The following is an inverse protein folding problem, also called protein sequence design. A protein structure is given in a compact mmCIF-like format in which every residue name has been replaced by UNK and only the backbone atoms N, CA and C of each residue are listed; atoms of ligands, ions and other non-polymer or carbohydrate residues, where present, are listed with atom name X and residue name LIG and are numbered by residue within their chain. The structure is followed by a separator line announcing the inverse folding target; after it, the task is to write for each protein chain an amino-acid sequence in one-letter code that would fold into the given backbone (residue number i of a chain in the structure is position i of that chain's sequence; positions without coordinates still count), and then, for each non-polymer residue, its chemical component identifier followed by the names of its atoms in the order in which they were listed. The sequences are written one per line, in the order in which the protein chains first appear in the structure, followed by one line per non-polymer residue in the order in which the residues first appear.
data_IF_474686331487
#
_entry.id   IF_474686331487
#
_cell.length_a   1.000
_cell.length_b   1.000
_cell.length_c   1.000
_cell.angle_alpha   90.00
_cell.angle_beta   90.00
_cell.angle_gamma   90.00
#
_symmetry.space_group_name_H-M   'P 1'
#
loop_
_entity.id
_entity.type
_entity.pdbx_description
1 polymer ?
#
# COMPACT_ATOMS: atom_id res chain seq x y z
N UNK A 1 -10.63 41.18 -59.20
CA UNK A 1 -9.34 40.64 -58.41
C UNK A 1 -8.29 41.25 -58.03
N UNK A 2 -8.29 42.76 -58.17
CA UNK A 2 -6.67 43.34 -57.46
C UNK A 2 -7.01 43.24 -56.20
N UNK A 3 -7.72 43.85 -55.70
CA UNK A 3 -7.83 44.84 -53.90
C UNK A 3 -7.11 43.98 -52.94
N UNK A 4 -7.61 42.66 -52.78
CA UNK A 4 -7.18 42.22 -51.65
C UNK A 4 -5.77 41.63 -51.86
N UNK A 5 -4.79 41.48 -52.75
CA UNK A 5 -3.49 42.01 -52.90
C UNK A 5 -2.85 42.88 -52.40
N UNK A 6 -3.58 43.87 -52.43
CA UNK A 6 -2.70 45.06 -52.37
C UNK A 6 -2.77 45.28 -50.35
N UNK A 7 -4.00 45.06 -49.93
CA UNK A 7 -4.38 44.73 -48.50
C UNK A 7 -3.17 43.92 -47.94
N UNK A 8 -3.21 43.12 -48.48
CA UNK A 8 -2.24 41.81 -47.99
C UNK A 8 -0.95 42.47 -47.76
N UNK A 9 -0.34 43.15 -48.08
CA UNK A 9 1.11 44.20 -47.99
C UNK A 9 1.14 44.51 -46.60
N UNK A 10 0.38 45.16 -46.05
CA UNK A 10 0.77 45.77 -45.13
C UNK A 10 -0.23 45.22 -43.60
N UNK A 11 -0.23 44.04 -43.87
CA UNK A 11 -0.92 43.26 -42.82
C UNK A 11 0.71 42.22 -42.19
N UNK A 12 0.70 41.63 -40.89
CA UNK A 12 1.29 41.09 -39.99
C UNK A 12 0.99 39.72 -40.46
N UNK A 13 2.02 39.05 -40.77
CA UNK A 13 1.90 37.37 -41.09
C UNK A 13 0.84 36.41 -40.92
N UNK A 14 1.00 36.73 -39.14
CA UNK A 14 -0.48 35.83 -38.53
C UNK A 14 -1.55 36.73 -38.96
N UNK A 15 -1.57 37.70 -38.94
CA UNK A 15 -3.24 38.53 -39.34
C UNK A 15 -3.07 37.83 -40.99
N UNK A 16 -2.69 37.84 -42.11
CA UNK A 16 -2.83 37.56 -43.55
C UNK A 16 -2.71 36.09 -43.39
N UNK A 17 -2.10 35.27 -42.63
CA UNK A 17 -2.76 33.58 -42.62
C UNK A 17 -4.42 33.55 -41.68
N UNK A 18 -4.29 34.21 -40.52
CA UNK A 18 -5.90 34.10 -40.56
C UNK A 18 -6.85 34.72 -41.02
N UNK A 19 -6.89 35.58 -41.85
CA UNK A 19 -7.60 36.04 -43.24
C UNK A 19 -7.42 35.05 -43.82
N UNK A 20 -6.69 34.37 -44.42
CA UNK A 20 -6.56 33.40 -45.67
C UNK A 20 -7.06 32.31 -44.98
N UNK A 21 -7.04 31.98 -43.72
CA UNK A 21 -7.75 30.51 -43.19
C UNK A 21 -9.56 31.04 -43.37
N UNK A 22 -9.92 31.91 -42.53
CA UNK A 22 -11.26 32.50 -43.18
C UNK A 22 -11.45 32.94 -44.56
N UNK A 23 -10.86 33.12 -45.24
CA UNK A 23 -11.72 33.34 -46.54
C UNK A 23 -11.66 32.00 -47.66
N UNK A 24 -10.29 30.97 -47.39
CA UNK A 24 -10.06 29.84 -48.13
C UNK A 24 -10.29 28.57 -47.40
N UNK A 25 -10.60 28.22 -45.95
CA UNK A 25 -10.64 27.38 -44.95
C UNK A 25 -11.77 26.87 -44.88
N UNK A 26 -11.97 28.17 -43.46
CA UNK A 26 -13.29 28.34 -42.92
C UNK A 26 -14.39 29.05 -43.45
N UNK A 27 -14.69 28.53 -44.45
CA UNK A 27 -16.31 29.20 -44.93
C UNK A 27 -17.33 28.86 -44.38
N UNK A 28 -17.65 27.57 -44.38
CA UNK A 28 -18.58 26.85 -43.61
C UNK A 28 -18.51 26.92 -41.71
N UNK A 29 -19.25 26.89 -40.84
CA UNK A 29 -19.04 26.72 -39.29
C UNK A 29 -18.34 25.47 -39.52
N UNK A 30 -18.68 24.60 -40.02
CA UNK A 30 -18.57 22.87 -39.84
C UNK A 30 -16.77 23.11 -40.13
N UNK A 31 -16.25 23.68 -40.78
CA UNK A 31 -14.57 23.48 -41.66
C UNK A 31 -13.62 23.49 -39.89
N UNK A 32 -14.10 24.31 -39.07
CA UNK A 32 -13.45 24.03 -37.74
C UNK A 32 -12.80 22.98 -37.71
N UNK A 33 -13.22 21.67 -37.83
CA UNK A 33 -13.01 20.23 -37.52
C UNK A 33 -11.87 19.66 -38.39
N UNK A 34 -11.70 20.62 -39.48
CA UNK A 34 -10.55 20.61 -40.59
C UNK A 34 -8.86 21.06 -40.00
N UNK A 35 -8.92 22.00 -38.96
CA UNK A 35 -8.00 22.49 -38.48
C UNK A 35 -7.32 21.64 -37.27
N UNK A 36 -8.33 20.62 -36.63
CA UNK A 36 -7.88 20.06 -35.61
C UNK A 36 -7.39 19.47 -35.85
N UNK A 37 -5.81 18.98 -34.87
CA UNK A 37 -4.51 18.36 -35.34
C UNK A 37 -5.07 16.78 -35.14
N UNK A 38 -5.00 16.13 -35.94
CA UNK A 38 -5.07 14.23 -35.74
C UNK A 38 -4.42 13.77 -34.47
N UNK A 39 -5.18 13.96 -33.16
CA UNK A 39 -4.68 13.21 -31.63
C UNK A 39 -4.08 12.13 -31.66
N UNK A 40 -4.98 11.03 -32.82
CA UNK A 40 -5.26 9.63 -32.56
C UNK A 40 -3.66 9.54 -32.41
N UNK A 41 -2.95 9.11 -32.74
CA UNK A 41 -1.39 8.66 -32.83
C UNK A 41 -0.29 8.95 -31.94
N UNK A 42 -0.85 10.20 -31.04
CA UNK A 42 -0.22 11.11 -30.22
C UNK A 42 0.33 10.38 -28.67
N UNK A 43 1.17 9.38 -28.74
CA UNK A 43 1.68 8.65 -27.27
C UNK A 43 2.12 10.01 -26.32
N UNK A 44 1.06 9.34 -25.36
CA UNK A 44 0.71 10.26 -24.12
C UNK A 44 1.67 9.38 -22.82
N UNK A 45 2.04 10.18 -22.51
CA UNK A 45 2.43 9.68 -20.23
C UNK A 45 1.12 8.32 -20.10
N UNK A 46 0.00 8.85 -20.19
CA UNK A 46 -0.71 7.49 -19.64
C UNK A 46 -0.75 6.49 -20.79
N UNK A 47 -0.55 6.37 -22.02
CA UNK A 47 -0.56 5.17 -22.45
C UNK A 47 1.17 4.81 -22.49
N UNK A 48 2.12 5.51 -22.02
CA UNK A 48 3.14 4.24 -21.22
C UNK A 48 3.15 3.59 -19.74
N UNK A 49 1.86 4.45 -19.40
CA UNK A 49 1.94 3.82 -17.97
C UNK A 49 0.60 2.76 -17.72
N UNK A 50 -0.23 2.65 -18.79
CA UNK A 50 -0.87 1.66 -19.45
C UNK A 50 -0.05 0.16 -20.11
N UNK A 51 0.72 1.17 -20.58
CA UNK A 51 2.14 -0.32 -21.50
C UNK A 51 2.76 -1.12 -20.51
N UNK A 52 3.31 -0.22 -19.32
CA UNK A 52 4.48 -0.54 -18.06
C UNK A 52 3.25 -0.75 -16.79
N UNK A 53 2.24 -0.72 -16.52
CA UNK A 53 1.52 -0.69 -15.03
C UNK A 53 1.54 -2.36 -14.74
N UNK A 54 2.29 -2.60 -13.41
CA UNK A 54 2.51 -3.53 -12.98
C UNK A 54 1.29 -3.44 -11.49
N UNK A 55 0.87 -4.56 -11.03
CA UNK A 55 0.38 -4.91 -10.01
C UNK A 55 0.87 -4.75 -8.90
N UNK A 56 1.84 -5.36 -8.36
CA UNK A 56 3.14 -5.57 -7.60
C UNK A 56 4.33 -5.13 -8.54
N UNK A 57 5.27 -4.65 -7.77
CA UNK A 57 6.84 -4.53 -8.79
C UNK A 57 7.42 -4.93 -7.51
N UNK A 58 8.43 -6.14 -8.35
CA UNK A 58 9.05 -7.20 -7.68
C UNK A 58 10.34 -6.42 -7.55
N UNK A 59 11.25 -6.45 -6.71
CA UNK A 59 12.03 -5.62 -6.01
C UNK A 59 13.33 -5.35 -7.33
N UNK A 60 13.35 -6.27 -8.01
CA UNK A 60 14.33 -6.03 -9.61
C UNK A 60 14.02 -4.45 -10.26
N UNK A 61 14.91 -3.91 -9.86
CA UNK A 61 15.04 -2.35 -10.59
C UNK A 61 14.99 -2.76 -12.22
N UNK A 62 13.86 -0.97 -12.48
CA UNK A 62 13.37 -1.14 -13.87
C UNK A 62 14.26 -0.42 -14.78
N UNK A 63 14.51 -0.55 -15.97
CA UNK A 63 15.48 -0.63 -17.10
C UNK A 63 15.29 0.37 -17.76
N UNK A 64 14.39 0.44 -18.21
CA UNK A 64 13.76 1.77 -18.97
C UNK A 64 13.37 2.95 -18.54
N UNK A 65 13.29 3.94 -19.07
CA UNK A 65 12.26 4.72 -18.01
C UNK A 65 11.39 5.03 -18.31
N UNK A 66 10.82 4.40 -19.17
CA UNK A 66 8.67 4.21 -19.18
C UNK A 66 8.48 3.35 -17.98
N UNK A 67 9.59 2.38 -17.53
CA UNK A 67 9.19 1.52 -15.85
C UNK A 67 9.59 1.99 -15.26
N UNK A 68 11.18 2.95 -15.11
CA UNK A 68 10.98 3.93 -14.04
C UNK A 68 10.07 4.84 -14.04
N UNK A 69 9.55 5.29 -14.97
CA UNK A 69 8.22 6.38 -14.94
C UNK A 69 6.77 5.36 -13.85
N UNK A 70 6.65 4.45 -14.42
CA UNK A 70 5.53 3.76 -14.02
C UNK A 70 5.50 3.31 -12.34
N UNK A 71 7.26 2.66 -12.12
CA UNK A 71 7.28 2.36 -10.89
C UNK A 71 6.68 3.53 -10.04
N UNK A 72 8.00 4.89 -10.15
CA UNK A 72 6.97 6.50 -9.11
C UNK A 72 5.84 6.48 -9.20
N UNK A 73 5.21 6.32 -10.48
CA UNK A 73 3.61 6.65 -10.16
C UNK A 73 2.83 5.72 -9.30
N UNK A 74 3.32 4.28 -9.91
CA UNK A 74 3.17 3.20 -8.24
C UNK A 74 3.52 3.64 -7.15
N UNK A 75 4.38 3.82 -6.99
CA UNK A 75 4.64 4.23 -5.24
C UNK A 75 3.76 5.16 -4.76
N UNK A 76 3.51 6.38 -5.77
CA UNK A 76 2.65 7.85 -5.26
C UNK A 76 1.33 7.09 -5.16
N UNK A 77 0.89 5.70 -5.22
CA UNK A 77 -0.90 5.43 -4.97
C UNK A 77 -1.19 4.68 -3.55
N UNK A 78 -2.17 5.12 -3.04
CA UNK A 78 -2.27 4.73 -1.78
C UNK A 78 -3.32 3.23 -1.90
N UNK A 79 -2.09 2.10 -1.59
CA UNK A 79 -2.37 0.22 -1.62
C UNK A 79 -2.64 -0.09 -0.41
N UNK A 80 -3.02 0.27 0.26
CA UNK A 80 -3.15 -0.06 1.81
C UNK A 80 -4.50 -0.88 1.97
N UNK A 81 -5.65 -0.77 1.64
CA UNK A 81 -7.21 -1.02 1.71
C UNK A 81 -7.24 -1.32 0.12
N UNK A 82 -8.06 -1.99 -0.27
CA UNK A 82 -8.93 -2.85 -1.38
C UNK A 82 -10.41 -2.48 -1.27
N UNK A 83 -11.09 -2.39 -2.72
CA UNK A 83 -12.42 -2.44 -2.40
C UNK A 83 -12.53 -3.92 -2.94
N UNK A 84 -13.75 -4.34 -2.34
CA UNK A 84 -14.69 -5.96 -3.01
C UNK A 84 -16.23 -5.53 -3.50
N UNK A 85 -16.14 -5.83 -4.56
CA UNK A 85 -17.74 -6.19 -5.10
C UNK A 85 -18.10 -7.78 -4.44
N UNK A 86 -19.02 -7.56 -3.38
CA UNK A 86 -19.56 -8.82 -2.87
C UNK A 86 -21.13 -9.61 -3.39
N UNK A 87 -21.42 -8.67 -4.28
CA UNK A 87 -22.32 -8.98 -4.92
C UNK A 87 -23.73 -10.20 -5.37
N UNK A 88 -21.89 -11.11 -6.17
CA UNK A 88 -22.26 -12.56 -6.28
C UNK A 88 -21.46 -13.47 -5.54
N UNK A 89 -21.48 -12.96 -4.17
CA UNK A 89 -20.58 -13.96 -3.18
C UNK A 89 -21.55 -15.48 -2.96
N UNK A 90 -22.57 -15.57 -3.48
CA UNK A 90 -23.25 -16.86 -3.18
C UNK A 90 -22.31 -17.92 -4.05
N UNK A 91 -22.16 -17.11 -5.11
CA UNK A 91 -21.47 -18.11 -6.62
C UNK A 91 -20.22 -18.25 -6.15
N UNK A 92 -19.62 -18.12 -4.84
CA UNK A 92 -18.26 -17.75 -4.73
C UNK A 92 -17.29 -16.61 -5.55
N UNK A 93 -17.88 -15.97 -5.76
CA UNK A 93 -17.31 -15.19 -6.82
C UNK A 93 -17.50 -13.22 -6.39
N UNK A 94 -15.72 -13.42 -5.79
CA UNK A 94 -15.72 -12.04 -5.07
C UNK A 94 -14.59 -11.28 -6.02
N UNK A 95 -15.23 -9.98 -6.68
CA UNK A 95 -13.95 -9.43 -7.34
C UNK A 95 -13.37 -7.94 -6.50
N UNK A 96 -12.41 -7.36 -6.64
CA UNK A 96 -11.66 -7.25 -6.09
C UNK A 96 -10.73 -5.98 -6.77
N UNK A 97 -10.24 -4.70 -6.46
CA UNK A 97 -9.81 -3.85 -7.10
C UNK A 97 -9.10 -2.71 -5.92
N UNK A 98 -8.29 -2.07 -6.64
CA UNK A 98 -7.92 -0.79 -5.67
C UNK A 98 -8.61 0.15 -5.81
N UNK A 99 -8.95 0.94 -4.55
CA UNK A 99 -9.34 2.39 -5.06
C UNK A 99 -9.17 3.57 -5.59
N UNK A 100 -9.89 4.36 -6.04
CA UNK A 100 -10.05 5.29 -6.53
C UNK A 100 -9.75 6.54 -6.00
N UNK A 101 -9.00 7.50 -6.38
CA UNK A 101 -8.93 8.95 -5.96
C UNK A 101 -10.35 9.27 -5.23
N UNK A 102 -11.64 9.57 -5.87
CA UNK A 102 -12.94 10.09 -5.38
C UNK A 102 -13.06 8.62 -3.92
N UNK A 103 -13.24 7.57 -3.78
CA UNK A 103 -13.12 7.02 -2.97
C UNK A 103 -12.06 7.28 -1.80
N UNK A 104 -10.74 7.04 -2.11
CA UNK A 104 -9.87 7.94 -0.96
C UNK A 104 -9.91 8.81 -0.32
N UNK A 105 -10.62 10.03 -0.96
CA UNK A 105 -11.06 11.31 -0.47
C UNK A 105 -12.20 10.82 0.66
N UNK A 106 -13.02 10.17 -0.06
CA UNK A 106 -14.35 9.52 0.88
C UNK A 106 -14.10 9.06 2.26
N UNK A 107 -12.91 8.04 2.43
CA UNK A 107 -12.11 7.13 3.27
C UNK A 107 -13.16 5.56 3.54
N UNK A 108 -13.57 5.43 1.88
CA UNK A 108 -14.27 4.17 1.66
C UNK A 108 -12.87 3.15 1.61
N UNK A 109 -13.28 2.18 2.22
CA UNK A 109 -12.13 0.88 2.31
C UNK A 109 -11.88 1.28 3.52
N UNK A 110 -11.50 2.27 4.06
CA UNK A 110 -11.04 2.74 5.57
C UNK A 110 -11.21 2.79 6.14
N UNK A 111 -12.40 3.57 6.60
CA UNK A 111 -13.23 4.38 7.88
C UNK A 111 -15.00 4.43 7.18
N UNK A 112 -15.08 3.41 5.80
CA UNK A 112 -16.15 3.12 5.50
C UNK A 112 -16.02 1.84 4.76
N UNK A 113 -17.05 0.78 4.88
CA UNK A 113 -16.62 -0.67 4.33
C UNK A 113 -16.32 -0.15 3.15
N UNK A 114 -15.19 -1.71 3.19
CA UNK A 114 -15.01 -1.97 1.56
C UNK A 114 -15.62 -2.52 0.35
N UNK A 115 -16.86 -2.46 0.76
CA UNK A 115 -18.17 -3.64 -0.26
C UNK A 115 -18.77 -2.37 -0.89
N UNK A 116 -18.42 -2.46 -2.23
CA UNK A 116 -18.33 -1.18 -3.10
C UNK A 116 -20.48 -0.62 -3.13
N UNK A 117 -20.91 -1.41 -2.65
CA UNK A 117 -22.31 -0.81 -2.42
C UNK A 117 -22.74 -0.46 -1.31
N UNK A 118 -21.76 -0.74 -0.11
CA UNK A 118 -22.16 -0.39 1.47
C UNK A 118 -21.60 0.90 1.56
N UNK A 119 -22.29 1.58 2.67
CA UNK A 119 -21.79 2.92 3.09
C UNK A 119 -21.62 2.75 4.64
N UNK A 120 -21.85 1.47 5.45
CA UNK A 120 -21.49 1.29 6.83
C UNK A 120 -20.23 1.36 7.46
N UNK A 121 -20.19 2.56 7.96
CA UNK A 121 -18.69 3.03 9.13
C UNK A 121 -18.38 2.39 10.45
N UNK A 122 -19.55 1.66 10.76
CA UNK A 122 -19.57 1.08 11.79
C UNK A 122 -19.15 -0.61 12.26
N UNK A 123 -18.03 -1.04 13.43
CA UNK A 123 -17.51 -2.03 13.42
C UNK A 123 -16.40 -3.06 12.47
N UNK A 124 -15.91 -2.00 11.71
CA UNK A 124 -14.87 -2.44 9.96
C UNK A 124 -13.96 -3.41 11.14
N UNK A 125 -14.20 -4.38 10.35
CA UNK A 125 -13.03 -5.46 10.89
C UNK A 125 -12.22 -5.38 9.55
N UNK A 126 -10.96 -6.16 9.64
CA UNK A 126 -9.46 -6.21 8.48
C UNK A 126 -9.31 -7.70 8.23
N UNK A 127 -9.59 -7.77 6.70
CA UNK A 127 -9.58 -8.95 6.78
C UNK A 127 -8.52 -9.04 5.16
N UNK A 128 -7.56 -10.23 5.31
CA UNK A 128 -6.98 -10.53 4.35
C UNK A 128 -7.61 -11.41 3.15
N UNK A 129 -7.11 -10.97 1.94
CA UNK A 129 -7.95 -12.01 1.28
C UNK A 129 -6.80 -12.50 0.13
N UNK A 130 -6.57 -13.69 -0.43
CA UNK A 130 -5.44 -14.02 -1.84
C UNK A 130 -6.18 -13.49 -2.78
N UNK A 131 -5.81 -12.88 -3.56
CA UNK A 131 -5.96 -11.99 -5.08
C UNK A 131 -5.61 -12.93 -6.05
N UNK A 132 -5.75 -13.56 -6.54
CA UNK A 132 -5.23 -14.12 -7.88
C UNK A 132 -5.32 -13.26 -9.26
N UNK A 133 -4.45 -12.77 -9.76
CA UNK A 133 -4.69 -11.91 -10.66
C UNK A 133 -3.94 -12.64 -11.90
N UNK A 134 -3.97 -12.08 -13.10
CA UNK A 134 -3.02 -12.57 -14.49
C UNK A 134 -2.02 -11.50 -15.14
N UNK A 135 -0.86 -11.21 -15.17
CA UNK A 135 0.00 -10.08 -15.70
C UNK A 135 0.73 -10.70 -16.38
N UNK A 136 1.15 -10.49 -17.65
CA UNK A 136 1.57 -10.90 -18.52
C UNK A 136 1.98 -12.58 -18.96
N UNK A 137 0.35 -12.82 -18.67
CA UNK A 137 -0.06 -14.59 -19.27
C UNK A 137 0.47 -15.17 -18.34
N UNK A 138 0.86 -14.97 -17.42
CA UNK A 138 1.34 -15.36 -15.73
C UNK A 138 0.10 -15.19 -14.81
N UNK A 139 -0.17 -16.09 -14.05
CA UNK A 139 -1.06 -16.37 -12.85
C UNK A 139 0.23 -16.20 -11.73
N UNK A 140 -0.19 -14.70 -11.32
CA UNK A 140 0.60 -14.37 -10.20
C UNK A 140 -0.88 -14.06 -8.24
N UNK A 141 -0.30 -14.30 -7.36
CA UNK A 141 -1.42 -14.11 -5.92
C UNK A 141 -0.69 -13.47 -5.03
N UNK A 142 -1.69 -12.51 -4.68
CA UNK A 142 -1.28 -11.17 -3.73
C UNK A 142 -1.84 -11.32 -2.59
N UNK A 143 -1.44 -11.15 -1.67
CA UNK A 143 -1.78 -10.91 -0.08
C UNK A 143 -2.87 -9.37 0.11
N UNK A 144 -3.94 -9.47 -0.14
CA UNK A 144 -4.55 -7.57 -0.05
C UNK A 144 -5.61 -7.63 1.09
N UNK A 145 -5.65 -6.54 1.71
CA UNK A 145 -5.97 -5.93 2.96
C UNK A 145 -7.39 -5.63 2.14
N UNK A 146 -8.04 -5.82 3.20
CA UNK A 146 -9.74 -5.02 2.84
C UNK A 146 -10.48 -5.13 4.33
N UNK A 147 -10.98 -3.76 4.47
CA UNK A 147 -11.97 -3.49 5.75
C UNK A 147 -13.45 -3.79 5.80
N UNK A 148 -14.09 -4.58 6.45
CA UNK A 148 -15.41 -4.68 5.94
C UNK A 148 -16.38 -4.43 7.20
N UNK A 149 -17.61 -3.78 7.43
CA UNK A 149 -18.69 -4.19 8.41
C UNK A 149 -18.83 -5.67 8.65
N UNK A 150 -19.88 -5.74 9.68
CA UNK A 150 -20.45 -7.26 10.59
C UNK A 150 -20.69 -7.47 9.16
N UNK A 151 -21.76 -7.30 8.47
CA UNK A 151 -22.95 -7.73 7.20
C UNK A 151 -21.94 -7.97 6.31
N UNK A 152 -21.00 -7.57 5.85
CA UNK A 152 -20.19 -8.28 4.26
C UNK A 152 -19.06 -8.79 4.93
N UNK A 153 -18.31 -8.71 6.11
CA UNK A 153 -17.51 -10.27 6.50
C UNK A 153 -18.12 -11.41 6.42
N UNK A 154 -19.24 -11.35 6.97
CA UNK A 154 -20.48 -12.11 6.49
C UNK A 154 -20.49 -12.62 5.22
N UNK A 155 -20.54 -12.03 4.68
CA UNK A 155 -20.79 -12.36 2.99
C UNK A 155 -19.60 -13.02 2.22
N UNK A 156 -18.36 -12.39 2.63
CA UNK A 156 -16.90 -12.89 2.20
C UNK A 156 -16.95 -14.68 2.94
N UNK A 157 -17.07 -14.71 3.94
CA UNK A 157 -16.57 -16.03 4.57
C UNK A 157 -17.84 -16.69 4.19
N UNK A 158 -18.93 -16.41 3.81
CA UNK A 158 -20.48 -16.95 3.16
C UNK A 158 -19.61 -19.08 2.58
N UNK A 159 -18.35 -19.21 1.82
CA UNK A 159 -18.51 -20.46 1.75
C UNK A 159 -17.44 -21.14 2.28
N UNK A 160 -16.60 -20.25 2.98
CA UNK A 160 -15.61 -20.82 3.55
C UNK A 160 -15.37 -20.07 4.81
N UNK A 161 -14.97 -20.62 6.18
CA UNK A 161 -14.72 -19.84 7.57
C UNK A 161 -13.63 -19.99 6.87
N UNK A 162 -13.05 -18.55 6.58
CA UNK A 162 -11.67 -17.89 6.18
C UNK A 162 -11.08 -16.87 7.59
N UNK A 163 -10.07 -17.44 8.24
CA UNK A 163 -9.58 -16.80 9.46
C UNK A 163 -9.63 -15.31 9.51
N UNK A 164 -10.47 -14.68 11.03
CA UNK A 164 -10.80 -13.57 11.29
C UNK A 164 -8.92 -13.22 12.37
N UNK A 165 -8.57 -12.27 11.18
CA UNK A 165 -7.19 -11.51 12.36
C UNK A 165 -7.83 -11.03 13.84
N UNK A 166 -8.16 -12.00 14.64
CA UNK A 166 -8.03 -11.78 16.25
C UNK A 166 -6.70 -11.04 16.71
N UNK A 167 -7.02 -9.57 16.66
CA UNK A 167 -5.97 -8.83 17.68
C UNK A 167 -5.67 -9.79 18.84
N UNK A 168 -3.87 -10.08 18.86
CA UNK A 168 -3.81 -10.78 20.18
C UNK A 168 -3.53 -10.35 20.87
N UNK A 169 -4.71 -10.16 22.14
CA UNK A 169 -4.71 -9.18 23.56
C UNK A 169 -3.27 -9.79 24.34
N UNK A 170 -2.18 -9.01 23.98
CA UNK A 170 -1.16 -9.42 25.62
C UNK A 170 -1.87 -9.40 26.55
N UNK A 171 -2.54 -10.32 27.23
CA UNK A 171 -2.73 -10.89 28.44
C UNK A 171 -1.20 -11.30 29.28
N UNK A 172 -1.46 -10.55 29.87
CA UNK A 172 -0.01 -10.34 31.47
C UNK A 172 -0.66 -12.19 32.18
N UNK A 173 0.37 -12.93 31.99
CA UNK A 173 0.09 -13.86 32.82
C UNK A 173 2.05 -13.60 33.63
N UNK A 174 1.64 -13.38 34.56
CA UNK A 174 2.30 -13.69 35.93
C UNK A 174 1.61 -13.26 37.52
N UNK A 175 0.94 -14.45 38.08
CA UNK A 175 0.76 -13.99 39.51
C UNK A 175 1.53 -15.69 40.20
N UNK A 176 2.08 -15.29 40.76
CA UNK A 176 3.01 -15.88 41.99
C UNK A 176 1.73 -17.43 42.89
N UNK A 177 2.61 -18.57 42.27
CA UNK A 177 1.98 -19.80 43.27
C UNK A 177 3.34 -20.21 44.73
N UNK A 178 3.03 -19.82 45.76
CA UNK A 178 3.91 -21.15 46.62
C UNK A 178 3.14 -21.31 47.95
N UNK A 179 3.01 -22.57 48.06
CA UNK A 179 2.46 -23.72 49.29
C UNK A 179 3.93 -23.93 49.78
N UNK A 180 4.55 -24.77 50.44
CA UNK A 180 2.94 -25.26 51.90
C UNK A 180 3.86 -24.80 53.20
N UNK A 181 3.50 -25.79 54.60
CA UNK A 181 3.36 -25.78 55.76
C UNK A 181 3.76 -24.89 56.85
N UNK A 182 3.35 -25.13 58.32
CA UNK A 182 2.76 -26.15 58.82
C UNK A 182 1.70 -25.89 59.84
N UNK A 183 0.66 -26.89 60.11
CA UNK A 183 -0.39 -27.12 61.27
C UNK A 183 -1.36 -26.15 61.82
N UNK A 184 -2.09 -26.47 62.57
CA UNK A 184 -3.18 -26.30 63.49
C UNK A 184 -4.60 -25.70 63.24
N UNK A 185 -5.61 -25.90 63.61
CA UNK A 185 -6.58 -25.31 63.90
C UNK A 185 -8.29 -24.87 63.24
N UNK A 186 -9.39 -25.70 63.48
CA UNK A 186 -10.67 -25.39 63.82
C UNK A 186 -10.92 -24.51 62.52
N UNK A 187 -12.11 -25.40 61.01
CA UNK A 187 -13.63 -24.93 61.59
C UNK A 187 -13.72 -23.18 60.32
N UNK A 188 -14.09 -23.60 59.45
CA UNK A 188 -15.40 -23.22 58.55
C UNK A 188 -15.52 -21.97 57.30
N UNK A 189 -16.59 -22.54 56.48
CA UNK A 189 -17.34 -21.50 55.49
C UNK A 189 -16.61 -20.11 55.04
N UNK A 190 -16.69 -19.89 53.33
CA UNK A 190 -17.28 -19.54 52.58
C UNK A 190 -16.72 -18.09 51.85
N UNK A 191 -15.86 -17.93 50.64
CA UNK A 191 -16.01 -16.99 49.36
C UNK A 191 -15.41 -16.17 49.13
N UNK A 192 -14.69 -15.68 48.44
CA UNK A 192 -14.38 -14.39 47.53
C UNK A 192 -12.71 -14.21 47.42
N UNK A 193 -12.82 -13.11 46.37
CA UNK A 193 -11.37 -12.93 45.16
C UNK A 193 -10.11 -12.25 45.36
N UNK A 194 -8.82 -12.50 44.77
CA UNK A 194 -8.39 -12.09 44.37
C UNK A 194 -7.18 -10.59 44.79
N UNK A 195 -5.65 -10.71 44.75
CA UNK A 195 -4.93 -10.36 44.45
C UNK A 195 -3.48 -9.87 44.73
N UNK A 196 -2.63 -10.34 44.00
CA UNK A 196 -1.30 -9.77 43.38
C UNK A 196 0.18 -10.45 44.22
N UNK A 197 1.21 -9.86 43.32
CA UNK A 197 2.15 -10.62 43.17
C UNK A 197 3.70 -9.92 44.56
N UNK A 198 4.74 -10.13 44.38
CA UNK A 198 5.78 -10.47 43.11
C UNK A 198 7.25 -10.85 43.87
N UNK A 199 8.34 -11.37 43.01
CA UNK A 199 9.96 -11.71 43.02
C UNK A 199 10.44 -12.82 44.19
N UNK A 200 11.29 -13.30 43.87
CA UNK A 200 12.62 -13.49 43.22
C UNK A 200 13.40 -14.76 43.26
N UNK A 201 14.39 -15.27 42.01
CA UNK A 201 15.82 -15.90 42.10
C UNK A 201 15.53 -17.39 42.31
N UNK A 202 16.12 -18.21 41.55
CA UNK A 202 17.35 -18.98 41.12
C UNK A 202 17.97 -20.28 41.86
N UNK A 203 18.81 -20.93 41.93
CA UNK A 203 19.75 -21.44 40.40
C UNK A 203 19.36 -23.42 40.80
N UNK A 204 20.34 -23.79 39.78
CA UNK A 204 21.02 -24.85 39.05
C UNK A 204 20.11 -25.63 38.53
N UNK A 205 20.28 -26.21 37.50
CA UNK A 205 21.54 -27.33 36.61
C UNK A 205 21.59 -28.29 36.99
N UNK A 206 21.81 -29.50 35.77
CA UNK A 206 21.98 -30.74 36.01
C UNK A 206 22.47 -31.03 33.77
N UNK A 207 23.86 -30.96 34.33
CA UNK A 207 24.56 -31.39 32.93
C UNK A 207 24.74 -32.85 32.06
N UNK A 208 25.01 -32.70 30.76
CA UNK A 208 25.53 -33.78 30.17
C UNK A 208 26.01 -33.07 28.71
N UNK A 209 27.69 -34.34 28.86
CA UNK A 209 28.29 -33.42 27.66
C UNK A 209 28.35 -33.79 26.34
N UNK A 210 28.85 -33.20 25.57
CA UNK A 210 28.99 -33.56 23.85
C UNK A 210 30.12 -32.24 23.88
N UNK A 211 31.28 -33.11 22.73
CA UNK A 211 32.56 -32.61 23.14
C UNK A 211 32.88 -31.18 22.27
N UNK A 212 34.21 -30.72 23.10
CA UNK A 212 35.03 -29.38 22.44
C UNK A 212 35.66 -29.80 21.18
N UNK A 213 35.08 -28.37 20.33
CA UNK A 213 35.84 -27.99 19.23
C UNK A 213 36.32 -26.60 19.03
N UNK A 214 37.41 -26.02 19.02
CA UNK A 214 37.72 -24.79 18.73
C UNK A 214 37.58 -23.66 19.17
N UNK A 215 38.13 -23.02 20.36
CA UNK A 215 37.72 -21.68 20.55
C UNK A 215 37.83 -20.27 19.56
N UNK A 216 36.55 -19.90 19.10
CA UNK A 216 37.00 -18.03 18.48
C UNK A 216 35.51 -18.38 17.90
N UNK A 217 34.87 -17.66 18.52
CA UNK A 217 33.45 -16.60 18.57
C UNK A 217 33.62 -15.54 17.65
N UNK A 218 32.95 -15.56 16.59
CA UNK A 218 32.85 -14.53 14.70
C UNK A 218 31.93 -13.29 15.47
N UNK A 219 31.41 -13.22 16.82
CA UNK A 219 30.68 -12.06 17.00
C UNK A 219 31.32 -10.89 18.00
N UNK A 220 32.50 -10.29 18.12
CA UNK A 220 33.34 -9.60 19.07
C UNK A 220 33.69 -8.73 17.75
N UNK A 221 33.64 -8.87 16.88
CA UNK A 221 33.64 -7.58 15.88
C UNK A 221 32.71 -6.83 15.37
N UNK A 222 31.53 -7.16 15.80
CA UNK A 222 30.32 -6.15 15.45
C UNK A 222 30.46 -5.18 16.84
N UNK A 223 31.45 -4.29 17.24
CA UNK A 223 30.69 -3.19 17.32
C UNK A 223 29.50 -2.54 16.94
N UNK A 224 28.33 -1.87 17.48
CA UNK A 224 27.65 -1.06 16.89
C UNK A 224 27.98 -0.09 16.24
N UNK A 225 28.17 0.53 15.09
CA UNK A 225 28.57 1.20 14.24
C UNK A 225 27.80 2.70 15.19
N UNK A 226 28.37 3.63 15.85
CA UNK A 226 27.82 4.58 16.03
C UNK A 226 27.49 5.51 15.02
N UNK A 227 25.59 5.53 14.73
CA UNK A 227 25.46 5.99 13.43
C UNK A 227 25.54 7.85 14.12
N UNK A 228 26.96 7.83 13.26
CA UNK A 228 26.97 9.66 13.16
C UNK A 228 25.79 10.44 12.61
N UNK A 229 25.36 11.59 13.68
CA UNK A 229 24.30 12.46 12.76
C UNK A 229 24.71 12.98 11.41
N UNK A 230 23.55 13.77 10.68
CA UNK A 230 23.39 14.15 9.15
C UNK A 230 24.74 15.22 9.35
N UNK A 231 24.70 16.29 10.26
CA UNK A 231 25.88 17.42 10.55
C UNK A 231 27.35 16.99 10.92
N UNK A 232 27.55 16.04 11.83
CA UNK A 232 28.88 15.39 11.72
C UNK A 232 29.23 14.72 10.54
N UNK A 233 28.39 13.85 9.61
CA UNK A 233 28.82 13.40 8.28
C UNK A 233 29.56 15.08 7.05
N UNK A 234 28.74 15.83 7.49
CA UNK A 234 28.81 17.21 6.77
C UNK A 234 29.92 17.93 6.99
N UNK A 235 30.42 17.79 8.72
CA UNK A 235 31.66 18.27 8.96
C UNK A 235 33.02 17.43 8.78
N UNK A 236 32.68 16.55 8.57
CA UNK A 236 33.74 15.56 8.37
C UNK A 236 34.07 15.77 6.81
N UNK A 237 33.15 15.53 5.50
CA UNK A 237 32.97 15.91 4.27
C UNK A 237 33.45 17.50 4.23
N UNK A 238 33.46 18.45 5.13
CA UNK A 238 34.04 19.59 4.87
C UNK A 238 35.42 19.60 5.34
N UNK A 239 35.65 18.88 6.11
CA UNK A 239 37.17 18.66 6.10
C UNK A 239 38.30 18.15 5.59
N UNK A 240 37.65 17.02 4.74
CA UNK A 240 38.35 15.83 3.46
C UNK A 240 38.62 17.48 2.32
N UNK A 241 37.81 17.67 2.10
CA UNK A 241 37.81 18.91 1.52
C UNK A 241 38.67 20.60 1.54
N UNK A 242 39.56 20.57 3.07
CA UNK A 242 40.02 21.87 3.15
C UNK A 242 41.85 20.81 3.25
N UNK A 243 42.15 19.86 3.32
CA UNK A 243 43.65 19.16 3.29
C UNK A 243 43.77 19.28 1.51
#
# INVERSE_FOLDING_TARGET
MCALRTQFRYLNPYELHKIIINQYVLKQPEDIKLLQRNKSNDRTDYHVLVDHHRFLWEDNEPKTWEEQFAKRYFEKLFKEYCIADLSRYKENKVALRWRIEKEVVSGKGQFICGNKICNESENLRSWEVNFAYHEQGERKNALVKIRLCPSCSKKLNYHHKKREIKRLKKQSKYKKKKSDSKESGSEDETIVCDSSEPESSESRRIEADIPETSNETPWEEHKPEVIKSREEEMEDYLQDLLI
#
